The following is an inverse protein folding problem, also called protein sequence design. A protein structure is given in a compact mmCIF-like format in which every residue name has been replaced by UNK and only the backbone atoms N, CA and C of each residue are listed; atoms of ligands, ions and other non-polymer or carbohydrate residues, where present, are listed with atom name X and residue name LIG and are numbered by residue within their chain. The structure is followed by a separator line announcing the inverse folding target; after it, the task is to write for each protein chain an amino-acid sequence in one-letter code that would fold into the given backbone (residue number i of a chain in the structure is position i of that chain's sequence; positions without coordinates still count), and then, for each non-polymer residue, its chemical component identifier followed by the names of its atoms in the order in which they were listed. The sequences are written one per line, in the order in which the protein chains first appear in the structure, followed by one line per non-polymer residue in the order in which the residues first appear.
data_IF_364374647676
#
_entry.id   IF_364374647676
#
_cell.length_a   1.000
_cell.length_b   1.000
_cell.length_c   1.000
_cell.angle_alpha   90.00
_cell.angle_beta   90.00
_cell.angle_gamma   90.00
#
_symmetry.space_group_name_H-M   'P 1'
#
loop_
_entity.id
_entity.type
_entity.pdbx_description
1 polymer ?
#
# COMPACT_ATOMS: atom_id res chain seq x y z
N UNK A 1 -37.98 11.17 7.24
CA UNK A 1 -37.45 11.52 6.42
C UNK A 1 -36.24 12.35 5.83
N UNK A 2 -35.26 11.20 5.53
CA UNK A 2 -33.80 11.15 5.64
C UNK A 2 -33.56 13.01 5.36
N UNK A 3 -32.90 13.37 6.53
CA UNK A 3 -32.01 14.94 6.28
C UNK A 3 -30.99 14.78 4.92
N UNK A 4 -30.70 15.93 4.51
CA UNK A 4 -29.14 16.81 3.78
C UNK A 4 -27.74 16.22 4.98
N UNK A 5 -28.45 16.38 5.93
CA UNK A 5 -27.66 16.41 7.02
C UNK A 5 -27.02 14.67 7.58
N UNK A 6 -27.86 14.07 7.44
CA UNK A 6 -27.79 12.83 7.61
C UNK A 6 -26.77 11.86 6.69
N UNK A 7 -27.28 12.66 5.68
CA UNK A 7 -26.18 11.90 4.26
C UNK A 7 -25.04 12.28 4.70
N UNK A 8 -24.90 13.48 4.61
CA UNK A 8 -23.21 14.30 4.95
C UNK A 8 -22.86 13.62 5.65
N UNK A 9 -23.25 13.56 7.00
CA UNK A 9 -23.05 12.59 8.15
C UNK A 9 -22.54 10.88 7.94
N UNK A 10 -22.96 10.56 6.59
CA UNK A 10 -22.96 9.20 5.99
C UNK A 10 -21.81 9.48 5.27
N UNK A 11 -21.71 9.69 4.25
CA UNK A 11 -20.44 10.21 3.45
C UNK A 11 -19.09 10.35 3.96
N UNK A 12 -19.28 11.62 5.75
CA UNK A 12 -17.95 12.02 6.26
C UNK A 12 -17.28 10.06 6.84
N UNK A 13 -18.71 9.59 7.42
CA UNK A 13 -18.12 7.97 8.06
C UNK A 13 -17.85 7.08 6.95
N UNK A 14 -17.91 7.17 5.62
CA UNK A 14 -17.27 6.74 4.86
C UNK A 14 -16.08 7.05 4.33
N UNK A 15 -15.67 8.18 4.16
CA UNK A 15 -14.06 8.58 4.05
C UNK A 15 -13.69 7.97 4.99
N UNK A 16 -13.70 8.55 6.22
CA UNK A 16 -12.93 7.49 7.46
C UNK A 16 -12.44 6.90 7.49
N UNK A 17 -13.51 5.93 7.14
CA UNK A 17 -13.28 4.54 7.20
C UNK A 17 -12.75 3.97 6.05
N UNK A 18 -12.41 4.33 4.91
CA UNK A 18 -11.54 4.55 3.71
C UNK A 18 -10.10 4.83 4.23
N UNK A 19 -10.10 6.01 4.42
CA UNK A 19 -9.02 6.06 5.38
C UNK A 19 -8.20 5.53 5.98
N UNK A 20 -9.25 4.58 7.03
CA UNK A 20 -8.46 3.74 8.13
C UNK A 20 -8.14 2.51 7.45
N UNK A 21 -8.70 2.09 6.21
CA UNK A 21 -8.31 0.94 6.06
C UNK A 21 -7.13 0.98 5.06
N UNK A 22 -7.29 2.45 4.39
CA UNK A 22 -5.84 2.71 3.60
C UNK A 22 -4.46 2.47 4.61
N UNK A 23 -4.72 3.03 5.55
CA UNK A 23 -3.65 3.30 6.78
C UNK A 23 -3.66 1.74 7.16
N UNK A 24 -4.76 0.90 7.50
CA UNK A 24 -4.38 -0.13 7.80
C UNK A 24 -3.39 -1.58 6.77
N UNK A 25 -3.54 -1.24 5.18
CA UNK A 25 -2.85 -1.82 4.37
C UNK A 25 -1.37 -1.41 4.09
N UNK A 26 -1.46 -0.15 4.73
CA UNK A 26 0.12 0.26 4.82
C UNK A 26 0.84 -0.56 5.82
N UNK A 27 0.00 -0.97 7.09
CA UNK A 27 0.35 -0.92 7.97
C UNK A 27 0.48 -2.60 7.78
N UNK A 28 0.03 -3.67 7.01
CA UNK A 28 0.14 -4.87 6.48
C UNK A 28 1.51 -5.03 5.62
N UNK A 29 1.53 -4.48 4.88
CA UNK A 29 3.02 -4.20 4.07
C UNK A 29 3.94 -3.99 4.71
N UNK A 30 3.88 -3.33 6.17
CA UNK A 30 4.93 -3.01 6.65
C UNK A 30 5.29 -4.41 7.41
N UNK A 31 4.41 -4.64 8.26
CA UNK A 31 4.27 -6.22 8.64
C UNK A 31 4.97 -7.34 7.78
N UNK A 32 4.38 -7.33 6.53
CA UNK A 32 4.87 -8.40 5.36
C UNK A 32 6.52 -8.23 5.49
N UNK A 33 7.30 -6.92 5.02
CA UNK A 33 8.53 -6.95 5.31
C UNK A 33 9.19 -7.35 6.23
N UNK A 34 8.90 -7.16 7.00
CA UNK A 34 9.20 -7.56 8.93
C UNK A 34 9.45 -9.09 8.73
N UNK A 35 8.09 -9.73 8.30
CA UNK A 35 8.27 -11.48 8.22
C UNK A 35 9.50 -11.80 7.29
N UNK A 36 9.77 -11.22 6.55
CA UNK A 36 10.38 -11.10 5.08
C UNK A 36 11.78 -11.24 5.55
N UNK A 37 12.19 -10.59 6.37
CA UNK A 37 13.70 -9.98 7.13
C UNK A 37 14.10 -10.93 8.36
N UNK A 38 12.85 -11.55 9.01
CA UNK A 38 12.94 -12.65 9.78
C UNK A 38 13.08 -13.44 9.05
N UNK A 39 12.69 -14.20 8.26
CA UNK A 39 12.66 -15.66 7.53
C UNK A 39 14.14 -15.70 7.39
N UNK A 40 14.45 -14.19 6.15
CA UNK A 40 15.96 -14.45 5.62
C UNK A 40 16.84 -14.57 6.96
N UNK A 41 16.84 -14.00 7.47
CA UNK A 41 17.39 -13.90 8.93
C UNK A 41 17.89 -15.46 10.13
N UNK A 42 16.61 -16.22 9.82
CA UNK A 42 16.38 -17.80 10.23
C UNK A 42 17.09 -18.42 9.36
N UNK A 43 16.84 -18.09 8.16
CA UNK A 43 17.58 -19.02 6.85
C UNK A 43 19.41 -18.94 6.98
N UNK A 44 19.89 -17.26 7.22
CA UNK A 44 21.19 -17.52 7.40
C UNK A 44 21.90 -17.86 8.81
N UNK A 45 20.95 -17.96 9.65
CA UNK A 45 21.43 -18.86 11.38
C UNK A 45 21.39 -20.43 10.84
N UNK A 46 20.41 -20.85 10.28
CA UNK A 46 20.29 -22.27 9.89
C UNK A 46 21.54 -22.63 9.27
N UNK A 47 22.02 -21.54 8.27
CA UNK A 47 23.00 -21.93 6.87
C UNK A 47 24.28 -22.19 7.96
N UNK A 48 24.45 -21.13 8.72
CA UNK A 48 25.83 -21.01 9.74
C UNK A 48 25.96 -22.13 10.72
N UNK A 49 24.86 -22.09 11.43
CA UNK A 49 24.65 -23.85 12.20
C UNK A 49 25.02 -25.20 11.52
N UNK A 50 24.87 -24.94 10.03
CA UNK A 50 25.16 -26.31 9.13
C UNK A 50 26.93 -25.98 8.24
N UNK A 51 26.67 -24.85 8.48
CA UNK A 51 28.63 -24.63 7.38
C UNK A 51 29.43 -24.76 8.87
N UNK A 52 29.20 -24.92 10.57
CA UNK A 52 30.00 -25.10 11.39
C UNK A 52 30.11 -26.58 11.41
N UNK A 53 29.09 -27.60 11.36
CA UNK A 53 29.65 -29.00 11.48
C UNK A 53 30.39 -29.49 10.58
N UNK A 54 30.28 -28.62 9.16
CA UNK A 54 31.54 -29.28 8.22
C UNK A 54 32.70 -28.16 7.86
N UNK A 55 33.30 -27.14 8.94
CA UNK A 55 34.33 -26.64 9.19
C UNK A 55 34.17 -24.83 8.22
N UNK A 56 33.11 -25.21 7.21
CA UNK A 56 33.51 -24.06 6.33
C UNK A 56 32.50 -22.86 6.36
N UNK A 57 32.00 -22.18 7.69
CA UNK A 57 31.19 -20.84 7.82
C UNK A 57 32.25 -20.19 7.57
N UNK A 58 32.09 -19.32 6.42
CA UNK A 58 32.83 -17.74 6.63
C UNK A 58 31.67 -16.76 5.83
N UNK A 59 31.77 -15.71 6.31
CA UNK A 59 30.88 -14.51 5.88
C UNK A 59 31.99 -13.45 5.47
N UNK A 60 31.33 -12.34 4.67
CA UNK A 60 32.01 -11.51 3.94
C UNK A 60 31.26 -9.97 4.54
N UNK A 61 31.84 -9.00 5.10
CA UNK A 61 31.34 -7.54 5.66
C UNK A 61 31.81 -6.59 4.96
N UNK A 62 31.09 -6.52 4.60
CA UNK A 62 30.97 -4.82 3.58
C UNK A 62 31.50 -4.03 4.31
N UNK A 63 32.27 -2.71 4.16
CA UNK A 63 32.48 -1.94 5.09
C UNK A 63 32.43 -0.15 4.17
N UNK A 64 32.28 -0.76 2.99
CA UNK A 64 32.30 0.53 1.74
C UNK A 64 33.27 0.80 1.27
N UNK A 65 33.49 1.63 0.45
CA UNK A 65 34.71 2.23 -0.97
C UNK A 65 34.90 1.14 -1.62
N UNK A 66 33.98 -0.22 -2.01
CA UNK A 66 34.36 -1.77 -2.50
C UNK A 66 35.41 -2.53 -1.66
N UNK A 67 35.32 -1.98 -0.51
CA UNK A 67 36.02 -3.10 0.54
C UNK A 67 35.27 -3.83 1.43
N UNK A 68 35.67 -4.75 1.44
CA UNK A 68 34.96 -5.91 2.36
C UNK A 68 35.67 -7.04 3.23
N UNK A 69 35.62 -6.90 4.05
CA UNK A 69 36.30 -7.85 5.03
C UNK A 69 36.03 -9.77 5.38
N UNK A 70 36.84 -10.70 5.42
CA UNK A 70 36.74 -11.70 5.06
C UNK A 70 36.58 -12.19 6.59
N UNK A 71 35.83 -12.87 7.38
CA UNK A 71 34.95 -13.05 8.53
C UNK A 71 35.23 -14.79 8.06
N UNK A 72 35.75 -15.61 9.06
CA UNK A 72 36.16 -17.55 8.79
C UNK A 72 35.76 -17.32 10.50
N UNK A 73 34.60 -18.53 10.66
CA UNK A 73 34.22 -18.92 11.99
C UNK A 73 35.16 -20.00 11.92
N UNK A 74 36.57 -20.17 12.95
CA UNK A 74 37.67 -20.85 13.83
C UNK A 74 36.59 -21.54 14.73
N UNK A 75 36.25 -22.71 14.83
CA UNK A 75 35.74 -23.73 16.03
C UNK A 75 35.58 -24.64 15.68
N UNK A 76 35.14 -25.60 16.67
CA UNK A 76 34.37 -26.76 16.56
C UNK A 76 33.17 -26.39 17.19
N UNK A 77 32.62 -25.65 17.72
CA UNK A 77 31.41 -25.26 18.22
C UNK A 77 30.74 -23.88 17.42
N UNK A 78 29.71 -23.71 17.44
CA UNK A 78 29.04 -23.04 16.57
C UNK A 78 29.29 -21.20 16.98
N UNK A 79 29.13 -20.69 16.55
CA UNK A 79 29.60 -18.93 16.89
C UNK A 79 28.52 -18.50 16.96
N UNK A 80 28.45 -17.16 17.96
CA UNK A 80 27.49 -16.50 18.53
C UNK A 80 27.04 -15.35 17.76
N UNK A 81 25.71 -14.18 18.20
CA UNK A 81 25.30 -13.73 17.70
C UNK A 81 24.50 -12.71 18.90
N UNK A 82 24.76 -11.19 18.59
CA UNK A 82 23.87 -9.87 18.82
C UNK A 82 22.40 -10.44 18.80
N UNK A 83 21.69 -10.47 19.69
CA UNK A 83 20.17 -10.49 19.50
C UNK A 83 19.53 -9.68 20.59
N UNK A 84 18.89 -8.39 19.60
CA UNK A 84 18.20 -7.37 20.21
C UNK A 84 17.49 -7.76 21.09
N UNK A 85 17.12 -7.50 22.45
CA UNK A 85 15.87 -8.50 23.48
C UNK A 85 14.85 -7.19 23.63
N UNK A 86 15.27 -5.96 23.44
CA UNK A 86 14.19 -4.83 23.54
C UNK A 86 14.92 -4.19 24.49
N UNK A 87 14.20 -2.77 24.59
CA UNK A 87 14.76 -1.40 25.25
C UNK A 87 16.09 -1.35 25.29
N UNK A 88 16.51 -1.41 24.15
CA UNK A 88 18.00 -1.33 24.11
C UNK A 88 19.30 -2.52 24.91
N UNK A 89 18.87 -3.26 25.12
CA UNK A 89 19.24 -4.29 25.58
C UNK A 89 19.65 -5.62 24.87
N UNK A 90 20.81 -5.55 24.72
CA UNK A 90 21.50 -6.82 23.62
C UNK A 90 22.04 -8.09 24.73
N UNK A 91 21.88 -9.22 24.40
CA UNK A 91 21.91 -10.18 24.75
C UNK A 91 23.00 -11.03 22.84
N UNK A 92 24.23 -11.70 23.80
CA UNK A 92 24.93 -12.69 23.36
C UNK A 92 24.68 -14.24 23.34
N UNK A 93 24.25 -14.23 22.24
CA UNK A 93 23.31 -15.92 22.07
C UNK A 93 24.08 -16.89 21.37
N UNK A 94 24.50 -18.22 21.23
CA UNK A 94 24.57 -19.24 20.31
C UNK A 94 23.50 -18.57 18.96
N UNK A 95 23.84 -19.20 17.86
CA UNK A 95 23.09 -18.93 16.63
C UNK A 95 21.99 -20.32 16.57
N UNK A 96 21.81 -20.90 17.15
CA UNK A 96 21.08 -22.08 17.41
C UNK A 96 19.76 -21.40 18.26
N UNK A 97 20.10 -20.64 19.26
CA UNK A 97 19.36 -20.11 20.59
C UNK A 97 18.66 -18.71 19.62
N UNK A 98 19.68 -18.19 19.03
CA UNK A 98 19.39 -16.76 18.24
C UNK A 98 18.05 -17.16 17.29
N UNK A 99 18.80 -18.18 16.33
CA UNK A 99 17.30 -18.61 15.34
C UNK A 99 16.39 -18.76 16.34
N UNK A 100 15.70 -19.70 17.57
CA UNK A 100 15.03 -19.58 17.59
C UNK A 100 13.71 -18.88 18.43
N UNK A 101 15.33 -18.02 18.80
CA UNK A 101 14.15 -16.07 19.08
C UNK A 101 13.65 -15.74 17.74
N UNK A 102 14.14 -15.74 16.47
CA UNK A 102 13.74 -14.96 15.86
C UNK A 102 12.31 -15.78 15.24
N UNK A 103 12.50 -16.92 15.26
CA UNK A 103 11.32 -17.68 15.18
C UNK A 103 10.47 -17.55 16.11
N UNK A 104 10.26 -17.92 17.29
CA UNK A 104 9.11 -17.48 18.47
C UNK A 104 8.65 -15.95 18.03
N UNK A 105 9.62 -14.74 17.28
CA UNK A 105 9.28 -13.75 16.90
C UNK A 105 8.66 -13.33 15.95
N UNK A 106 8.93 -14.58 14.94
CA UNK A 106 8.10 -14.60 13.71
C UNK A 106 6.61 -14.87 13.80
N UNK A 107 6.52 -16.20 14.36
CA UNK A 107 5.39 -17.07 15.06
C UNK A 107 4.01 -15.56 15.42
N UNK A 108 5.24 -14.88 16.53
CA UNK A 108 4.09 -13.83 16.79
C UNK A 108 3.39 -12.53 15.90
N UNK A 109 4.73 -12.36 14.76
CA UNK A 109 4.31 -11.16 13.98
C UNK A 109 3.21 -12.06 12.83
N UNK A 110 3.36 -13.35 12.60
CA UNK A 110 2.46 -14.02 11.70
C UNK A 110 1.22 -13.80 12.31
N UNK A 111 0.44 -14.14 13.28
CA UNK A 111 -0.29 -13.93 14.21
C UNK A 111 -1.00 -12.14 14.19
N UNK A 112 0.05 -11.41 14.32
CA UNK A 112 -0.01 -10.03 13.92
C UNK A 112 -0.63 -9.98 12.86
N UNK A 113 -0.04 -10.14 11.57
CA UNK A 113 -0.68 -9.95 10.42
C UNK A 113 -1.87 -10.69 9.76
N UNK A 114 -2.26 -11.47 10.65
CA UNK A 114 -3.29 -12.17 10.46
C UNK A 114 -4.76 -11.27 11.11
N UNK A 115 -4.27 -10.85 12.21
CA UNK A 115 -5.03 -10.03 13.17
C UNK A 115 -5.58 -8.62 12.12
N UNK A 116 -4.59 -8.30 11.62
CA UNK A 116 -4.79 -7.12 10.96
C UNK A 116 -5.68 -7.32 9.39
N UNK A 117 -5.33 -8.35 9.03
CA UNK A 117 -5.89 -8.99 7.53
C UNK A 117 -7.39 -9.19 7.88
N UNK A 118 -7.67 -9.48 9.17
CA UNK A 118 -9.04 -9.99 9.76
C UNK A 118 -9.82 -8.29 9.96
N UNK A 119 -8.56 -7.58 10.74
CA UNK A 119 -9.18 -6.19 10.68
C UNK A 119 -9.66 -5.49 9.28
N UNK A 120 -8.96 -5.73 8.20
CA UNK A 120 -9.01 -4.82 6.75
C UNK A 120 -10.21 -5.76 6.49
N UNK A 121 -10.53 -7.12 6.59
CA UNK A 121 -11.44 -7.34 5.49
C UNK A 121 -13.04 -6.82 6.17
N UNK A 122 -12.85 -7.15 7.79
CA UNK A 122 -13.94 -6.30 8.28
C UNK A 122 -14.59 -4.97 8.14
N UNK A 123 -13.77 -4.13 7.94
CA UNK A 123 -13.56 -2.56 7.51
C UNK A 123 -14.25 -2.53 6.34
N UNK A 124 -13.55 -3.19 5.36
CA UNK A 124 -14.10 -3.53 3.82
C UNK A 124 -15.82 -3.87 3.79
N UNK A 125 -16.08 -4.57 4.54
CA UNK A 125 -17.58 -5.05 4.70
C UNK A 125 -18.69 -3.94 5.44
N UNK A 126 -18.14 -3.40 6.25
CA UNK A 126 -18.37 -1.94 7.07
C UNK A 126 -18.90 -0.77 5.66
N UNK A 127 -17.52 -0.59 4.90
CA UNK A 127 -17.71 0.52 4.07
C UNK A 127 -18.65 -0.11 3.19
N UNK A 128 -18.55 -0.99 2.81
CA UNK A 128 -19.51 -1.26 1.51
C UNK A 128 -21.19 -1.66 2.31
N UNK A 129 -21.25 -1.94 3.13
CA UNK A 129 -23.18 -1.92 3.50
C UNK A 129 -23.04 -0.41 4.22
N UNK A 130 -22.21 0.55 4.81
CA UNK A 130 -22.26 2.16 4.97
C UNK A 130 -22.54 2.75 3.57
N UNK A 131 -22.24 2.24 1.92
CA UNK A 131 -22.24 2.73 0.91
C UNK A 131 -23.55 2.63 0.65
N UNK A 132 -23.94 0.94 1.01
CA UNK A 132 -25.16 0.32 0.01
C UNK A 132 -26.21 1.82 0.67
N UNK A 133 -26.46 1.67 1.76
CA UNK A 133 -27.35 2.83 3.02
C UNK A 133 -27.18 3.82 2.69
N UNK A 134 -26.13 4.36 2.24
CA UNK A 134 -26.29 5.81 2.05
C UNK A 134 -26.80 5.75 0.50
N UNK A 135 -26.41 5.33 -0.94
CA UNK A 135 -27.01 4.82 -2.03
C UNK A 135 -28.99 5.14 -1.74
N UNK A 136 -29.28 4.22 -1.02
CA UNK A 136 -31.18 3.79 -0.37
C UNK A 136 -31.28 5.20 0.03
N UNK A 137 -30.71 6.19 1.05
CA UNK A 137 -30.95 6.56 1.46
C UNK A 137 -31.37 8.39 0.81
N UNK A 138 -29.91 8.34 -0.10
CA UNK A 138 -30.21 9.33 -1.43
C UNK A 138 -30.85 8.93 -2.21
N UNK A 139 -31.25 8.06 -2.98
CA UNK A 139 -32.65 7.53 -3.73
C UNK A 139 -33.63 8.10 -3.15
N UNK A 140 -34.35 7.62 -1.64
CA UNK A 140 -35.22 7.78 -1.49
C UNK A 140 -35.51 9.41 -1.06
N UNK A 141 -34.30 10.38 -1.19
CA UNK A 141 -34.10 11.56 -1.06
C UNK A 141 -34.96 12.31 -2.45
N UNK A 142 -34.07 11.82 -3.57
CA UNK A 142 -34.50 12.12 -5.08
C UNK A 142 -35.77 11.91 -5.25
N UNK A 143 -36.19 10.76 -4.78
CA UNK A 143 -37.86 10.46 -4.81
C UNK A 143 -38.86 10.74 -4.26
N UNK A 144 -38.40 11.24 -2.89
CA UNK A 144 -39.40 12.75 -2.04
C UNK A 144 -39.25 14.22 -2.75
N UNK A 145 -38.21 14.26 -3.64
CA UNK A 145 -38.32 15.96 -4.24
C UNK A 145 -38.92 15.73 -5.76
N UNK A 146 -39.34 14.34 -6.51
CA UNK A 146 -39.75 14.13 -7.17
C UNK A 146 -41.68 13.94 -6.88
N UNK A 147 -41.92 14.98 -6.72
CA UNK A 147 -43.77 15.00 -6.51
C UNK A 147 -43.78 15.63 -7.88
N UNK A 148 -44.76 15.09 -8.58
CA UNK A 148 -45.28 16.09 -10.01
C UNK A 148 -45.91 17.12 -9.88
N UNK A 149 -45.18 18.20 -10.26
CA UNK A 149 -46.05 19.25 -11.02
C UNK A 149 -46.73 18.77 -12.35
N UNK A 150 -48.06 19.36 -11.93
CA UNK A 150 -49.43 19.11 -13.47
C UNK A 150 -48.99 19.62 -14.18
N UNK A 151 -49.80 19.14 -15.74
CA UNK A 151 -48.69 19.18 -17.18
C UNK A 151 -49.62 21.01 -17.17
N UNK A 152 -48.36 21.77 -17.92
CA UNK A 152 -49.09 22.56 -18.78
C UNK A 152 -48.94 22.51 -20.09
N UNK A 153 -49.85 22.89 -20.42
CA UNK A 153 -50.46 22.52 -22.33
C UNK A 153 -49.31 22.64 -23.65
N UNK A 154 -49.29 21.78 -24.26
CA UNK A 154 -48.58 22.03 -25.25
C UNK A 154 -49.09 23.06 -26.51
N UNK A 155 -47.80 24.14 -26.83
CA UNK A 155 -47.80 24.74 -27.81
C UNK A 155 -46.76 24.20 -28.84
N UNK A 156 -47.86 23.95 -30.07
CA UNK A 156 -46.94 23.98 -31.66
C UNK A 156 -46.28 24.18 -31.96
N UNK A 157 -45.18 23.60 -32.51
CA UNK A 157 -44.87 24.67 -33.46
C UNK A 157 -44.93 25.50 -34.73
N UNK A 158 -44.41 26.27 -35.51
CA UNK A 158 -43.12 25.42 -36.58
C UNK A 158 -41.81 25.95 -36.30
N UNK A 159 -40.97 24.78 -37.39
CA UNK A 159 -40.16 24.90 -38.19
C UNK A 159 -39.61 26.17 -39.31
N UNK A 160 -38.81 26.60 -39.67
CA UNK A 160 -38.06 26.81 -41.15
C UNK A 160 -36.44 26.22 -40.76
N UNK A 161 -36.84 25.53 -41.78
CA UNK A 161 -35.38 25.11 -42.71
C UNK A 161 -34.66 26.46 -43.56
N UNK A 162 -33.46 25.64 -43.76
CA UNK A 162 -32.76 26.33 -44.98
C UNK A 162 -31.54 27.23 -45.22
N UNK A 163 -30.87 27.22 -45.08
CA UNK A 163 -29.33 27.39 -46.22
C UNK A 163 -29.25 28.53 -46.39
N UNK A 164 -27.80 29.43 -46.43
CA UNK A 164 -26.74 29.23 -47.61
C UNK A 164 -25.84 29.68 -47.22
N UNK A 165 -24.29 28.99 -47.19
CA UNK A 165 -23.33 29.47 -47.98
C UNK A 165 -22.46 30.55 -47.93
N UNK A 166 -21.09 30.92 -47.68
CA UNK A 166 -19.99 30.33 -48.29
C UNK A 166 -18.99 31.47 -47.51
N UNK A 167 -17.51 31.36 -46.98
CA UNK A 167 -16.64 30.78 -47.55
C UNK A 167 -15.55 31.40 -47.04
N UNK A 168 -14.11 30.26 -47.71
CA UNK A 168 -12.87 30.03 -46.70
C UNK A 168 -12.46 30.93 -48.03
N UNK A 169 -10.59 31.11 -48.01
CA UNK A 169 -9.76 30.54 -47.41
C UNK A 169 -8.40 31.52 -46.48
N UNK A 170 -7.64 31.33 -45.91
CA UNK A 170 -5.70 31.51 -46.18
C UNK A 170 -5.54 32.71 -45.57
N UNK A 171 -5.14 32.44 -44.13
CA UNK A 171 -3.51 32.19 -44.29
C UNK A 171 -2.72 31.99 -43.45
N UNK A 172 -1.09 31.27 -43.65
CA UNK A 172 -0.55 30.66 -42.14
C UNK A 172 0.76 32.01 -41.54
N UNK A 173 1.01 31.43 -40.64
CA UNK A 173 2.38 32.29 -39.83
C UNK A 173 2.66 31.04 -38.87
N UNK A 174 4.06 30.83 -38.88
CA UNK A 174 5.24 29.95 -38.00
C UNK A 174 5.52 30.79 -36.77
N UNK A 175 6.38 30.38 -35.61
CA UNK A 175 7.45 30.25 -35.03
C UNK A 175 6.84 29.85 -33.54
N UNK A 176 7.26 28.90 -33.07
CA UNK A 176 9.17 28.00 -32.99
C UNK A 176 9.89 28.66 -31.32
N UNK A 177 9.56 28.00 -30.73
CA UNK A 177 10.92 27.95 -29.79
C UNK A 177 11.01 26.13 -29.26
N UNK A 178 12.01 25.61 -29.26
CA UNK A 178 12.98 24.72 -29.20
C UNK A 178 12.80 24.06 -27.94
N UNK A 179 12.58 23.00 -27.78
CA UNK A 179 13.15 21.63 -27.31
C UNK A 179 14.47 21.28 -27.59
N UNK A 180 15.12 22.02 -26.60
CA UNK A 180 16.79 21.94 -26.61
C UNK A 180 16.81 20.14 -26.00
N UNK A 181 17.33 19.42 -26.84
CA UNK A 181 18.34 17.98 -26.66
C UNK A 181 19.49 18.32 -26.36
N UNK A 182 20.34 16.60 -26.01
CA UNK A 182 21.71 16.44 -25.62
C UNK A 182 21.29 16.72 -23.88
N UNK A 183 21.03 15.23 -23.09
CA UNK A 183 22.04 14.85 -22.70
C UNK A 183 22.92 13.77 -22.72
N UNK A 184 24.00 14.20 -23.07
CA UNK A 184 25.53 13.62 -23.59
C UNK A 184 25.63 12.47 -22.18
N UNK A 185 25.44 11.20 -21.90
CA UNK A 185 26.21 10.39 -21.21
C UNK A 185 27.85 10.54 -21.54
N UNK A 186 28.49 10.84 -20.47
CA UNK A 186 29.76 10.19 -20.57
C UNK A 186 30.25 10.27 -18.95
N UNK A 187 31.50 9.06 -19.18
CA UNK A 187 32.11 8.50 -18.22
C UNK A 187 31.28 7.86 -16.70
#
# INVERSE_FOLDING_TARGET
MVDRSELQRMARTIDAHRKQLDDLHTQIERVSKVIEEHRVTSTILSHLQKGAQDGSTSARLTIGSGVSLRYTHDGEQQGTALVDLGSGVFGEKPWDEAERITKERLDGINLLQEELQEQSTALEIKITGLAEAFNEAASKMTAAQSTPSDPSPAQTHPSEEATDQTEAPKRTSRRKGRIGKELTLDD
#
